data_IF_521469349243
#
_entry.id   IF_521469349243
#
_cell.length_a   1.000
_cell.length_b   1.000
_cell.length_c   1.000
_cell.angle_alpha   90.00
_cell.angle_beta   90.00
_cell.angle_gamma   90.00
#
_symmetry.space_group_name_H-M   'P 1'
#
loop_
_entity.id
_entity.type
_entity.pdbx_description
1 polymer ?
#
# COMPACT_ATOMS: atom_id res chain seq x y z
N UNK A 1 -13.17 9.07 -2.30
CA UNK A 1 -12.91 8.18 -1.37
C UNK A 1 -13.75 7.92 -0.35
N UNK A 2 -13.97 6.58 -1.04
CA UNK A 2 -15.28 5.83 0.34
C UNK A 2 -14.59 4.30 0.29
N UNK A 3 -14.12 4.39 1.89
CA UNK A 3 -14.42 2.99 2.18
C UNK A 3 -15.35 1.96 1.99
N UNK A 4 -14.65 0.75 1.22
CA UNK A 4 -15.68 -0.45 0.80
C UNK A 4 -15.48 -1.52 2.17
N UNK A 5 -14.22 -1.96 2.39
CA UNK A 5 -14.54 -2.88 3.30
C UNK A 5 -13.05 -2.95 4.31
N UNK A 6 -12.68 -3.42 5.53
CA UNK A 6 -11.79 -3.83 5.98
C UNK A 6 -11.87 -5.16 6.30
N UNK A 7 -10.34 -5.89 5.92
CA UNK A 7 -10.23 -7.14 6.13
C UNK A 7 -9.37 -7.49 7.26
N UNK A 8 -9.63 -8.20 8.36
CA UNK A 8 -8.47 -8.18 9.58
C UNK A 8 -7.62 -10.00 8.35
N UNK A 9 -6.18 -9.88 8.85
CA UNK A 9 -5.62 -11.00 8.25
C UNK A 9 -4.95 -11.77 9.39
N UNK A 10 -4.63 -13.01 9.01
CA UNK A 10 -4.61 -14.32 10.35
C UNK A 10 -3.02 -13.45 11.04
N UNK A 11 -2.54 -13.31 10.05
CA UNK A 11 -0.98 -12.76 11.01
C UNK A 11 -1.52 -10.67 11.74
N UNK A 12 -2.74 -10.37 12.22
CA UNK A 12 -3.23 -9.68 12.69
C UNK A 12 -2.79 -8.02 11.99
N UNK A 13 -2.81 -8.15 10.87
CA UNK A 13 -2.49 -6.66 9.99
C UNK A 13 -3.89 -6.83 9.34
N UNK A 14 -4.34 -5.06 9.58
CA UNK A 14 -5.80 -4.91 8.82
C UNK A 14 -5.84 -4.52 7.32
N UNK A 15 -6.02 -4.82 6.55
CA UNK A 15 -6.13 -4.29 4.99
C UNK A 15 -7.63 -3.28 4.76
N UNK A 16 -7.39 -2.35 4.78
CA UNK A 16 -8.20 -1.16 4.07
C UNK A 16 -8.39 -1.15 3.02
N UNK A 17 -9.85 -1.52 1.89
CA UNK A 17 -10.17 -1.53 0.82
C UNK A 17 -11.12 -0.62 0.68
N UNK A 18 -10.19 0.49 0.02
CA UNK A 18 -11.42 2.21 -0.88
C UNK A 18 -11.34 1.86 -2.09
N UNK A 19 -12.86 2.59 -2.53
CA UNK A 19 -13.16 2.89 -3.82
C UNK A 19 -12.54 4.51 -3.97
N UNK A 20 -11.65 4.61 -5.47
CA UNK A 20 -11.22 5.78 -5.57
C UNK A 20 -11.72 6.18 -6.91
N UNK A 21 -12.72 5.06 -7.40
CA UNK A 21 -13.05 5.38 -8.36
C UNK A 21 -14.33 6.84 -9.05
N UNK A 22 -13.59 6.97 -10.10
CA UNK A 22 -14.52 8.59 -10.52
C UNK A 22 -14.90 8.41 -11.98
N UNK A 23 -15.97 9.40 -12.38
CA UNK A 23 -16.11 9.71 -14.12
C UNK A 23 -15.37 10.55 -14.38
N UNK A 24 -14.78 10.11 -15.70
CA UNK A 24 -13.67 10.48 -16.62
C UNK A 24 -14.21 11.45 -17.93
N UNK A 25 -15.44 10.76 -18.09
CA UNK A 25 -16.49 11.71 -19.14
C UNK A 25 -17.78 11.03 -19.11
N UNK A 26 -18.48 11.42 -20.27
CA UNK A 26 -20.34 11.19 -20.24
C UNK A 26 -20.66 10.03 -19.85
N UNK A 27 -20.50 8.93 -20.32
CA UNK A 27 -20.55 7.55 -20.08
C UNK A 27 -19.18 6.65 -19.48
N UNK A 28 -18.46 7.18 -19.32
CA UNK A 28 -17.11 6.50 -19.16
C UNK A 28 -16.16 7.27 -17.38
N UNK A 29 -15.88 6.43 -16.50
CA UNK A 29 -15.52 5.92 -15.36
C UNK A 29 -14.30 5.65 -15.19
N UNK A 30 -13.34 5.75 -14.51
CA UNK A 30 -11.95 5.02 -14.12
C UNK A 30 -12.47 4.43 -12.70
N UNK A 31 -12.59 2.56 -12.73
CA UNK A 31 -12.51 2.21 -11.86
C UNK A 31 -11.42 2.21 -10.99
N UNK A 32 -11.14 2.65 -10.05
CA UNK A 32 -9.50 2.76 -8.61
C UNK A 32 -9.86 2.13 -7.74
N UNK A 33 -9.15 1.02 -7.26
CA UNK A 33 -9.34 0.57 -5.94
C UNK A 33 -8.04 0.65 -5.12
N UNK A 34 -7.97 1.01 -3.89
CA UNK A 34 -6.47 1.05 -2.87
C UNK A 34 -6.74 0.17 -1.87
N UNK A 35 -5.63 -0.65 -1.95
CA UNK A 35 -5.55 -1.78 -0.73
C UNK A 35 -4.35 -0.92 0.07
N UNK A 36 -4.63 -0.59 0.95
CA UNK A 36 -3.66 -0.38 2.34
C UNK A 36 -4.04 -0.88 3.73
N UNK A 37 -2.73 -0.99 4.11
CA UNK A 37 -2.44 -1.39 5.12
C UNK A 37 -1.30 -1.12 6.41
N UNK A 38 -1.59 -0.59 7.46
CA UNK A 38 -0.14 -0.08 8.34
C UNK A 38 0.33 -1.28 8.95
N UNK A 39 1.80 -1.26 8.75
CA UNK A 39 2.74 -2.63 9.60
C UNK A 39 3.80 -1.61 10.39
N UNK A 40 3.37 -1.79 11.83
CA UNK A 40 4.14 -1.58 13.04
C UNK A 40 5.65 -2.08 12.53
N UNK A 41 7.22 -1.68 12.57
CA UNK A 41 8.38 -1.70 12.70
C UNK A 41 9.28 -2.33 13.85
N UNK A 42 8.99 -3.68 13.78
CA UNK A 42 9.34 -4.25 14.77
C UNK A 42 10.71 -4.23 14.97
N UNK A 43 11.42 -4.10 15.83
CA UNK A 43 13.24 -4.38 15.86
C UNK A 43 13.88 -5.63 15.69
N UNK A 44 12.64 -6.58 16.01
CA UNK A 44 12.98 -8.29 15.93
C UNK A 44 13.21 -8.91 14.65
N UNK A 45 13.07 -7.45 13.19
CA UNK A 45 12.72 -7.61 12.03
C UNK A 45 13.93 -7.75 11.56
N UNK A 46 14.75 -6.97 12.36
CA UNK A 46 16.17 -6.66 12.11
C UNK A 46 17.24 -7.35 12.54
N UNK A 47 18.55 -7.54 11.86
CA UNK A 47 19.45 -8.06 12.57
C UNK A 47 20.61 -7.40 13.11
N UNK A 48 20.41 -5.96 12.87
CA UNK A 48 21.09 -4.79 13.38
C UNK A 48 20.05 -3.65 14.42
N UNK A 49 20.32 -3.12 15.39
CA UNK A 49 19.04 -1.92 15.93
C UNK A 49 19.49 -0.55 14.31
N UNK A 50 21.16 -0.70 14.16
CA UNK A 50 20.93 0.36 13.60
C UNK A 50 20.10 0.46 12.14
N UNK A 51 19.86 -0.65 11.66
CA UNK A 51 18.78 -0.96 10.35
C UNK A 51 17.43 -0.56 11.13
N UNK A 52 17.14 -0.78 11.95
CA UNK A 52 15.59 -0.77 12.65
C UNK A 52 15.70 0.78 12.56
N UNK A 53 16.50 1.62 13.22
CA UNK A 53 16.64 3.77 13.16
C UNK A 53 16.70 3.65 11.87
N UNK A 54 17.45 3.33 10.80
CA UNK A 54 17.73 3.84 9.77
C UNK A 54 16.56 3.68 9.22
N UNK A 55 15.57 2.76 8.70
CA UNK A 55 14.27 2.61 8.71
C UNK A 55 13.21 3.62 9.01
N UNK A 56 12.95 3.73 10.52
CA UNK A 56 12.50 4.72 11.28
C UNK A 56 12.73 5.73 11.34
N UNK A 57 13.80 6.32 10.65
CA UNK A 57 14.34 7.53 10.66
C UNK A 57 14.22 8.67 9.59
N UNK A 58 13.84 7.37 8.80
CA UNK A 58 13.31 8.00 6.99
C UNK A 58 11.46 7.74 7.18
N UNK A 59 10.60 6.65 7.19
CA UNK A 59 9.51 6.47 7.32
C UNK A 59 8.85 6.45 8.95
N UNK A 60 9.31 6.76 9.59
CA UNK A 60 8.60 6.52 11.25
C UNK A 60 8.93 4.90 12.10
N UNK A 61 8.02 4.86 13.27
CA UNK A 61 7.94 3.41 13.74
C UNK A 61 6.52 2.65 12.92
N UNK A 62 5.84 3.63 11.97
CA UNK A 62 4.89 2.82 11.06
C UNK A 62 4.73 2.88 9.11
N UNK A 63 4.88 1.74 8.87
CA UNK A 63 4.98 1.39 7.28
C UNK A 63 3.11 1.50 6.90
N UNK A 64 3.65 2.16 5.84
CA UNK A 64 2.09 1.99 5.00
C UNK A 64 2.60 0.96 3.77
N UNK A 65 2.00 -0.09 3.58
CA UNK A 65 1.64 -0.65 2.27
C UNK A 65 0.62 -0.55 1.86
N UNK A 66 0.74 0.15 0.60
CA UNK A 66 -0.16 0.57 -0.70
C UNK A 66 -0.07 0.05 -2.08
N UNK A 67 -1.01 -0.70 -2.47
CA UNK A 67 -1.38 -1.02 -3.71
C UNK A 67 -2.59 -0.59 -4.20
N UNK A 68 -2.07 -0.69 -5.74
CA UNK A 68 -3.59 0.21 -6.29
C UNK A 68 -4.09 -0.38 -7.18
N UNK A 69 -4.91 -0.66 -7.88
CA UNK A 69 -5.71 -1.37 -9.08
C UNK A 69 -6.74 -0.92 -9.84
N UNK A 70 -6.35 -0.26 -10.91
CA UNK A 70 -7.40 0.31 -11.85
C UNK A 70 -7.92 -0.05 -13.01
N UNK A 71 -8.83 0.38 -13.32
CA UNK A 71 -9.15 -0.04 -14.74
C UNK A 71 -9.43 1.22 -15.46
N UNK A 72 -9.65 1.79 -16.32
CA UNK A 72 -9.75 2.89 -17.82
C UNK A 72 -11.03 3.00 -18.37
N UNK A 73 -11.27 3.98 -19.13
CA UNK A 73 -12.12 3.40 -19.75
C UNK A 73 -13.35 2.38 -19.67
N UNK A 74 -13.98 2.47 -18.63
CA UNK A 74 -15.20 1.64 -18.00
C UNK A 74 -16.34 2.15 -18.59
N UNK A 75 -17.43 1.62 -19.04
CA UNK A 75 -18.63 2.12 -19.49
C UNK A 75 -19.54 2.39 -17.90
N UNK A 76 -20.09 3.28 -17.67
CA UNK A 76 -20.79 3.45 -16.54
C UNK A 76 -21.51 2.70 -15.69
N UNK A 77 -22.47 2.27 -16.77
CA UNK A 77 -23.21 0.78 -16.42
C UNK A 77 -22.73 -0.46 -15.76
N UNK A 78 -21.65 -0.66 -15.97
CA UNK A 78 -20.28 -1.48 -15.93
C UNK A 78 -19.16 -1.18 -14.73
N UNK A 79 -19.31 -0.15 -14.58
CA UNK A 79 -18.59 0.46 -13.06
C UNK A 79 -18.63 -0.79 -11.74
N UNK A 80 -19.48 -0.78 -11.44
CA UNK A 80 -20.01 -2.02 -10.80
C UNK A 80 -19.60 -3.22 -10.90
N UNK A 81 -19.45 -4.40 -12.04
CA UNK A 81 -19.11 -5.37 -11.83
C UNK A 81 -17.35 -5.07 -12.61
N UNK A 82 -16.86 -4.29 -13.36
CA UNK A 82 -15.51 -4.25 -12.91
C UNK A 82 -14.98 -4.05 -11.32
N UNK A 83 -15.64 -3.21 -10.61
CA UNK A 83 -15.10 -2.89 -9.17
C UNK A 83 -15.03 -4.33 -8.52
N UNK A 84 -16.03 -4.91 -8.72
CA UNK A 84 -15.76 -6.42 -7.98
C UNK A 84 -14.91 -7.47 -8.68
N UNK A 85 -15.26 -7.47 -10.11
CA UNK A 85 -13.86 -7.71 -10.82
C UNK A 85 -12.37 -8.34 -10.15
N UNK A 86 -11.89 -6.18 -9.95
CA UNK A 86 -10.81 -5.94 -9.50
C UNK A 86 -10.55 -6.65 -7.96
N UNK A 87 -11.38 -6.09 -7.55
CA UNK A 87 -11.87 -6.53 -6.02
C UNK A 87 -11.63 -8.21 -5.34
N UNK A 88 -12.22 -9.35 -5.97
CA UNK A 88 -11.94 -10.76 -6.69
C UNK A 88 -10.84 -11.12 -6.82
N UNK A 89 -10.23 -10.61 -8.01
CA UNK A 89 -8.54 -10.43 -8.71
C UNK A 89 -7.96 -10.50 -7.42
N UNK A 90 -7.73 -9.40 -6.87
CA UNK A 90 -6.90 -8.71 -5.57
C UNK A 90 -6.85 -9.86 -4.28
N UNK A 91 -8.09 -10.09 -4.27
CA UNK A 91 -8.41 -11.16 -2.97
C UNK A 91 -7.84 -12.77 -3.01
N UNK A 92 -7.78 -13.23 -4.78
CA UNK A 92 -7.38 -14.39 -5.11
C UNK A 92 -5.68 -14.31 -5.40
N UNK A 93 -5.12 -13.33 -5.84
CA UNK A 93 -4.00 -13.36 -5.82
C UNK A 93 -2.74 -12.66 -4.78
N UNK A 94 -3.46 -11.73 -3.90
CA UNK A 94 -2.58 -11.07 -2.73
C UNK A 94 -2.93 -11.61 -1.73
N UNK A 95 -3.69 -12.07 -1.09
CA UNK A 95 -4.10 -12.10 0.20
C UNK A 95 -3.56 -13.27 0.79
N UNK A 96 -3.25 -14.34 -0.15
CA UNK A 96 -2.42 -15.33 0.48
C UNK A 96 -0.63 -15.20 0.74
N UNK A 97 -0.44 -14.02 -0.25
CA UNK A 97 0.81 -13.72 0.55
C UNK A 97 0.64 -12.25 1.33
N UNK A 98 -0.23 -11.79 1.64
CA UNK A 98 -0.24 -10.66 2.37
C UNK A 98 -0.62 -11.21 3.76
N UNK A 99 -1.38 -12.61 4.04
CA UNK A 99 -1.54 -12.90 5.29
C UNK A 99 -0.49 -13.74 5.88
N UNK A 100 0.69 -14.00 5.42
CA UNK A 100 1.85 -14.42 6.13
C UNK A 100 2.19 -13.78 7.03
N UNK A 101 2.95 -14.84 8.37
CA UNK A 101 3.18 -14.42 9.27
C UNK A 101 4.32 -13.15 9.24
N UNK A 102 5.73 -13.61 8.36
CA UNK A 102 6.47 -12.74 8.45
C UNK A 102 6.81 -11.62 6.76
N UNK A 103 5.14 -11.03 6.37
CA UNK A 103 5.01 -10.11 5.54
C UNK A 103 5.82 -8.89 6.07
N UNK A 104 5.16 -8.61 7.57
CA UNK A 104 6.18 -6.71 8.37
C UNK A 104 7.13 -7.05 7.91
N UNK A 105 7.96 -8.11 8.52
CA UNK A 105 9.27 -8.50 8.43
C UNK A 105 9.70 -8.42 7.35
N UNK A 106 8.87 -8.96 6.48
CA UNK A 106 9.67 -8.89 4.46
C UNK A 106 9.67 -7.44 4.00
N UNK A 107 8.47 -6.87 3.84
CA UNK A 107 8.41 -5.55 4.01
C UNK A 107 9.59 -4.61 4.43
N UNK A 108 9.71 -5.05 5.63
CA UNK A 108 10.72 -3.86 6.43
C UNK A 108 11.89 -3.64 5.77
N UNK A 109 12.37 -5.25 5.41
CA UNK A 109 13.58 -5.54 4.91
C UNK A 109 13.74 -5.17 3.54
N UNK A 110 12.80 -5.18 3.05
CA UNK A 110 12.70 -5.02 1.16
C UNK A 110 13.13 -3.23 1.31
N UNK A 111 12.30 -2.58 1.92
CA UNK A 111 12.31 -1.42 2.20
C UNK A 111 13.87 -0.98 2.70
N UNK A 112 14.31 -1.29 3.65
CA UNK A 112 15.92 -1.21 4.04
C UNK A 112 16.77 -1.81 2.85
N UNK A 113 16.56 -2.52 2.11
CA UNK A 113 17.32 -2.60 0.78
C UNK A 113 17.29 -1.78 -0.74
N UNK A 114 16.06 -1.21 -0.44
CA UNK A 114 15.81 -0.33 -1.42
C UNK A 114 16.35 1.10 -1.10
N UNK A 115 16.36 1.29 0.50
CA UNK A 115 17.28 2.76 1.01
C UNK A 115 18.82 2.55 0.47
N UNK A 116 19.35 1.52 0.73
CA UNK A 116 20.56 1.00 0.56
C UNK A 116 21.16 1.53 -0.96
N UNK A 117 19.89 0.22 -1.96
CA UNK A 117 20.70 0.29 -2.88
C UNK A 117 20.32 1.92 -3.70
N UNK A 118 19.15 2.56 -3.48
CA UNK A 118 19.09 3.93 -3.68
C UNK A 118 18.80 4.90 -3.10
N UNK A 119 19.65 5.46 -2.15
CA UNK A 119 19.87 6.13 -1.01
C UNK A 119 19.58 7.88 -1.25
N UNK A 120 19.83 7.98 -2.79
CA UNK A 120 19.06 9.33 -3.38
C UNK A 120 17.85 9.62 -3.22
N UNK A 121 16.97 8.64 -3.64
CA UNK A 121 15.46 8.44 -3.17
C UNK A 121 15.11 8.48 -1.68
N UNK A 122 15.53 8.33 -1.05
CA UNK A 122 15.15 9.02 0.67
C UNK A 122 16.08 10.03 1.12
N UNK A 123 17.16 10.57 0.35
CA UNK A 123 17.62 11.43 1.13
C UNK A 123 17.09 12.72 1.41
N UNK A 124 16.49 13.07 2.35
CA UNK A 124 15.50 14.16 3.37
C UNK A 124 15.88 15.06 2.68
N UNK A 125 15.34 16.00 2.14
CA UNK A 125 15.75 17.24 1.12
C UNK A 125 15.94 18.03 2.45
N UNK A 126 16.71 18.65 2.56
CA UNK A 126 17.38 19.12 3.99
C UNK A 126 16.62 21.03 3.64
N UNK A 127 16.22 20.92 3.04
CA UNK A 127 14.73 22.33 2.78
C UNK A 127 13.63 21.79 2.82
N UNK A 128 13.12 21.50 3.99
CA UNK A 128 11.37 21.30 4.03
C UNK A 128 10.46 22.83 3.89
N UNK A 129 10.50 22.94 2.80
CA UNK A 129 9.59 23.82 2.72
C UNK A 129 10.04 24.98 1.56
N UNK A 130 9.97 24.94 0.08
CA UNK A 130 9.83 25.99 -0.73
C UNK A 130 9.29 25.29 -1.61
N UNK A 131 7.70 26.04 -1.69
CA UNK A 131 6.37 25.50 -3.08
C UNK A 131 5.74 26.74 -2.50
N UNK A 132 6.25 27.62 -2.96
CA UNK A 132 4.59 28.89 -2.92
C UNK A 132 4.19 29.16 -4.25
#
# INVERSE_FOLDING_TARGET
MKRIETLHLPNGLVLTINDLSRRIAADTVKVELSFQMKVNVEPSFFASPDDHRQITGIFGDELTYEHKMERTFVAEAEESATRAELLETFKNNSLGYLSKPDFAKRMALSLLSDIRRNPFKYRKNPFPGQAE
#
